data_IF_272372607654
#
_entry.id   IF_272372607654
#
_cell.length_a   1.000
_cell.length_b   1.000
_cell.length_c   1.000
_cell.angle_alpha   90.00
_cell.angle_beta   90.00
_cell.angle_gamma   90.00
#
_symmetry.space_group_name_H-M   'P 1'
#
loop_
_entity.id
_entity.type
_entity.pdbx_description
1 polymer ?
#
# COMPACT_ATOMS: atom_id res chain seq x y z
N UNK A 1 21.31 26.00 15.95
CA UNK A 1 22.05 26.70 16.62
C UNK A 1 22.54 28.22 15.94
N UNK A 2 23.08 28.23 15.02
CA UNK A 2 23.33 29.19 14.36
C UNK A 2 22.38 30.10 14.14
N UNK A 3 21.33 29.94 13.20
CA UNK A 3 20.09 30.37 11.90
C UNK A 3 19.58 30.64 13.55
N UNK A 4 19.49 30.16 14.52
CA UNK A 4 18.56 31.02 15.79
C UNK A 4 19.10 32.34 16.22
N UNK A 5 21.19 32.00 16.13
CA UNK A 5 21.64 33.09 16.84
C UNK A 5 21.46 34.53 15.75
N UNK A 6 21.66 34.19 14.54
CA UNK A 6 21.82 35.07 13.31
C UNK A 6 20.42 35.90 13.40
N UNK A 7 19.25 35.07 13.48
CA UNK A 7 17.69 35.78 13.71
C UNK A 7 17.50 36.89 15.13
N UNK A 8 17.78 36.53 16.07
CA UNK A 8 18.10 36.87 17.12
C UNK A 8 19.06 38.24 17.33
N UNK A 9 20.46 38.34 16.51
CA UNK A 9 21.15 39.48 15.83
C UNK A 9 20.46 40.62 15.36
N UNK A 10 20.11 39.86 14.04
CA UNK A 10 19.23 41.08 13.16
C UNK A 10 17.78 41.58 14.06
N UNK A 11 17.12 41.05 14.71
CA UNK A 11 16.13 41.04 15.24
C UNK A 11 16.41 42.37 16.44
N UNK A 12 17.66 42.13 17.37
CA UNK A 12 18.19 43.19 18.03
C UNK A 12 18.72 44.44 17.17
N UNK A 13 19.21 44.26 15.91
CA UNK A 13 19.51 45.42 14.95
C UNK A 13 18.60 46.16 14.74
N UNK A 14 17.25 45.25 14.70
CA UNK A 14 15.65 46.13 13.85
C UNK A 14 15.75 46.05 12.28
N UNK A 15 16.77 45.14 12.05
CA UNK A 15 16.31 44.76 10.55
C UNK A 15 15.27 43.60 10.44
N UNK A 16 14.85 42.96 11.36
CA UNK A 16 13.87 41.92 10.98
C UNK A 16 12.84 42.24 12.14
N UNK A 17 11.97 41.62 11.95
CA UNK A 17 10.47 41.37 13.21
C UNK A 17 10.30 40.01 13.34
N UNK A 18 11.42 39.15 13.83
CA UNK A 18 10.98 37.09 13.88
C UNK A 18 11.83 37.50 14.90
N UNK A 19 11.32 36.69 15.98
CA UNK A 19 12.07 35.95 17.18
C UNK A 19 12.63 34.46 16.76
N UNK A 20 11.99 33.87 16.25
CA UNK A 20 12.85 32.47 15.77
C UNK A 20 12.70 32.20 14.31
N UNK A 21 13.94 31.55 13.74
CA UNK A 21 13.97 31.30 12.20
C UNK A 21 13.09 30.41 11.62
N UNK A 22 12.72 29.38 12.29
CA UNK A 22 11.55 28.59 12.02
C UNK A 22 10.06 28.17 12.88
N UNK A 23 8.87 27.88 12.32
CA UNK A 23 8.26 27.40 13.31
C UNK A 23 7.62 25.72 13.43
N UNK A 24 8.61 24.88 12.65
CA UNK A 24 8.53 23.78 12.85
C UNK A 24 10.15 23.26 12.24
N UNK A 25 10.85 22.25 13.12
CA UNK A 25 12.18 22.02 13.14
C UNK A 25 12.02 20.16 13.01
N UNK A 26 12.11 19.72 12.05
CA UNK A 26 12.15 18.16 11.78
C UNK A 26 13.85 17.71 12.05
N UNK A 27 13.78 16.93 13.13
CA UNK A 27 15.08 16.25 13.31
C UNK A 27 15.49 15.37 12.37
N UNK A 28 16.07 14.93 11.58
CA UNK A 28 16.58 13.71 10.40
C UNK A 28 16.98 12.64 11.26
N UNK A 29 16.99 11.43 11.30
CA UNK A 29 17.44 10.17 11.81
C UNK A 29 18.94 10.15 10.78
N UNK A 30 19.91 9.08 11.63
CA UNK A 30 20.96 9.20 11.74
C UNK A 30 20.65 7.53 10.18
N UNK A 31 21.88 7.69 9.78
CA UNK A 31 22.02 6.29 8.77
C UNK A 31 23.58 5.68 9.18
N UNK A 32 22.84 4.16 9.43
CA UNK A 32 23.95 3.34 9.79
C UNK A 32 24.41 2.54 8.58
N UNK A 33 25.46 1.64 8.48
CA UNK A 33 26.32 0.70 8.03
C UNK A 33 26.72 -0.42 9.23
N UNK A 34 25.97 -2.00 9.28
CA UNK A 34 26.16 -2.90 10.06
C UNK A 34 26.01 -2.35 11.25
N UNK A 35 24.66 -1.56 11.95
CA UNK A 35 24.06 -1.18 13.16
C UNK A 35 25.43 -0.22 13.74
N UNK A 36 26.10 0.73 13.02
CA UNK A 36 26.80 1.21 13.65
C UNK A 36 26.84 3.05 12.41
N UNK A 37 26.50 4.17 13.43
CA UNK A 37 26.60 5.56 12.35
C UNK A 37 27.53 5.98 11.72
N UNK A 38 27.31 5.68 10.51
CA UNK A 38 28.37 6.21 9.56
C UNK A 38 29.23 7.31 9.94
N UNK A 39 30.48 7.26 9.74
CA UNK A 39 31.54 8.20 9.83
C UNK A 39 33.01 7.94 8.88
N UNK A 40 32.88 9.26 8.59
CA UNK A 40 34.36 9.34 7.70
C UNK A 40 35.76 9.02 9.17
N UNK A 41 35.66 9.48 9.69
CA UNK A 41 37.05 8.50 10.98
C UNK A 41 36.98 7.22 10.81
N UNK A 42 35.63 6.17 10.61
CA UNK A 42 35.24 4.80 10.98
C UNK A 42 35.52 4.07 9.62
N UNK A 43 35.68 4.96 8.52
CA UNK A 43 35.56 4.34 7.21
C UNK A 43 34.62 3.25 7.16
N UNK A 44 33.40 3.67 7.48
CA UNK A 44 32.15 3.20 7.13
C UNK A 44 31.10 3.89 6.59
N UNK A 45 31.59 4.92 5.69
CA UNK A 45 30.69 5.74 4.59
C UNK A 45 30.06 5.19 3.03
N UNK A 46 28.92 5.38 2.77
CA UNK A 46 29.21 5.03 1.45
C UNK A 46 28.67 6.27 0.66
N UNK A 47 29.59 6.32 -0.46
CA UNK A 47 30.09 7.63 -1.04
C UNK A 47 28.19 7.80 -1.98
N UNK A 48 27.90 8.58 -1.65
CA UNK A 48 26.74 9.13 -2.80
C UNK A 48 27.17 9.33 -4.00
N UNK A 49 28.23 9.78 -4.28
CA UNK A 49 28.66 9.65 -5.82
C UNK A 49 28.75 8.25 -6.69
N UNK A 50 28.91 7.43 -6.04
CA UNK A 50 29.16 5.83 -6.28
C UNK A 50 27.67 5.08 -6.44
N UNK A 51 27.09 5.25 -5.80
CA UNK A 51 25.72 5.16 -5.95
C UNK A 51 24.66 5.74 -7.10
N UNK A 52 25.12 7.07 -7.30
CA UNK A 52 24.82 7.93 -8.10
C UNK A 52 25.44 7.32 -9.43
N UNK A 53 26.41 7.43 -9.74
CA UNK A 53 27.12 6.75 -11.33
C UNK A 53 26.71 4.90 -11.25
N UNK A 54 26.11 5.03 -10.67
CA UNK A 54 25.80 3.16 -10.58
C UNK A 54 24.48 3.06 -10.83
N UNK A 55 23.69 4.01 -10.26
CA UNK A 55 22.04 3.69 -10.46
C UNK A 55 21.40 4.82 -10.60
N UNK A 56 21.72 6.05 -10.80
CA UNK A 56 21.53 7.70 -11.16
C UNK A 56 21.44 8.12 -9.73
N UNK A 57 20.91 9.64 -9.58
CA UNK A 57 20.74 10.64 -8.46
C UNK A 57 19.11 9.79 -7.78
N UNK A 58 18.18 9.63 -8.97
CA UNK A 58 17.01 9.10 -8.42
C UNK A 58 16.43 7.88 -7.50
N UNK A 59 17.48 7.43 -7.94
CA UNK A 59 17.38 5.94 -7.48
C UNK A 59 18.05 6.26 -6.11
N UNK A 60 19.37 7.24 -5.76
CA UNK A 60 19.30 7.35 -4.61
C UNK A 60 18.48 8.31 -3.76
N UNK A 61 17.87 9.15 -4.31
CA UNK A 61 16.97 10.15 -3.70
C UNK A 61 16.08 9.07 -2.86
N UNK A 62 14.92 8.05 -3.68
CA UNK A 62 13.97 7.26 -3.64
C UNK A 62 14.32 6.37 -2.56
N UNK A 63 15.67 5.64 -2.68
CA UNK A 63 16.10 4.93 -1.17
C UNK A 63 15.90 5.32 -0.44
N UNK A 64 16.57 6.73 0.17
CA UNK A 64 17.01 7.23 2.00
C UNK A 64 15.32 7.65 1.85
N UNK A 65 14.59 8.33 1.01
CA UNK A 65 12.98 8.41 1.37
C UNK A 65 12.39 7.35 1.58
N UNK A 66 12.55 6.62 0.66
CA UNK A 66 11.42 4.77 1.15
C UNK A 66 12.06 3.99 2.36
N UNK A 67 13.29 4.13 2.98
CA UNK A 67 13.70 3.00 3.70
C UNK A 67 13.43 3.54 5.00
N UNK A 68 13.31 4.70 5.62
CA UNK A 68 12.62 5.02 7.24
C UNK A 68 11.96 6.64 6.52
N UNK A 69 11.31 7.00 7.84
CA UNK A 69 10.56 7.80 8.02
C UNK A 69 11.52 8.96 8.49
N UNK A 70 11.42 10.33 8.15
CA UNK A 70 13.15 11.04 8.40
C UNK A 70 13.40 11.33 9.52
N UNK A 71 12.31 11.17 10.69
CA UNK A 71 12.73 11.03 11.88
C UNK A 71 13.61 10.31 12.38
N UNK A 72 13.85 8.68 11.73
CA UNK A 72 14.13 7.92 12.16
C UNK A 72 15.20 7.36 11.83
N UNK A 73 16.02 6.27 12.49
CA UNK A 73 17.14 5.65 11.73
C UNK A 73 17.14 5.13 10.96
N UNK A 74 18.08 4.52 9.70
CA UNK A 74 18.09 4.13 8.40
C UNK A 74 19.29 3.16 8.64
N UNK A 75 19.27 1.80 8.80
CA UNK A 75 20.43 0.81 7.78
C UNK A 75 20.30 1.17 6.64
N UNK A 76 21.61 1.39 6.12
CA UNK A 76 22.05 1.21 4.64
C UNK A 76 21.79 -0.04 4.14
N UNK A 77 21.50 -0.64 3.14
CA UNK A 77 21.36 -2.02 2.18
C UNK A 77 21.65 -1.86 0.64
N UNK A 78 22.64 -1.98 0.08
CA UNK A 78 22.77 -2.53 -1.32
C UNK A 78 21.31 -3.41 -1.97
N UNK A 79 21.04 -3.62 -1.22
CA UNK A 79 19.94 -4.92 -2.10
C UNK A 79 18.51 -3.92 -1.84
N UNK A 80 18.31 -3.32 -1.01
CA UNK A 80 17.33 -2.13 -0.91
C UNK A 80 17.55 -0.87 -2.09
N UNK A 81 18.93 -0.44 -2.07
CA UNK A 81 18.78 0.47 -3.61
C UNK A 81 18.34 -0.08 -5.17
N UNK A 82 19.02 -1.34 -4.61
CA UNK A 82 18.73 -2.21 -6.06
C UNK A 82 17.43 -2.54 -6.73
N UNK A 83 16.47 -2.85 -5.71
CA UNK A 83 15.32 -2.90 -5.35
C UNK A 83 14.38 -1.48 -6.34
N UNK A 84 14.87 -0.41 -5.59
CA UNK A 84 14.16 0.69 -5.98
C UNK A 84 14.47 1.08 -7.25
N UNK A 85 16.15 0.67 -7.88
CA UNK A 85 16.63 0.90 -9.29
C UNK A 85 15.75 -0.01 -10.43
N UNK A 86 15.32 -1.24 -9.98
CA UNK A 86 14.35 -1.97 -11.06
C UNK A 86 12.97 -1.75 -10.70
N UNK A 87 12.78 -0.96 -9.84
CA UNK A 87 10.98 0.21 -9.84
C UNK A 87 11.41 0.96 -10.26
N UNK A 88 12.24 2.09 -10.12
CA UNK A 88 12.06 2.92 -11.73
C UNK A 88 12.15 2.73 -12.87
N UNK A 89 12.76 1.36 -13.11
CA UNK A 89 13.36 1.36 -14.44
C UNK A 89 12.36 0.53 -15.24
N UNK A 90 11.19 -0.24 -14.19
CA UNK A 90 9.60 -0.87 -14.49
C UNK A 90 9.03 0.39 -14.79
N UNK A 91 8.94 1.06 -14.17
CA UNK A 91 7.78 2.36 -14.13
C UNK A 91 8.07 3.04 -15.25
N UNK A 92 9.26 3.41 -15.85
CA UNK A 92 9.63 4.18 -17.30
C UNK A 92 9.11 3.24 -18.17
N UNK A 93 9.48 1.52 -18.22
CA UNK A 93 8.95 0.78 -18.96
C UNK A 93 8.02 0.79 -19.48
N UNK A 94 7.00 0.85 -18.58
CA UNK A 94 5.51 1.12 -18.59
C UNK A 94 5.03 2.69 -19.52
N UNK A 95 5.77 3.47 -19.82
CA UNK A 95 5.78 4.45 -20.89
C UNK A 95 5.06 4.44 -22.00
N UNK A 96 5.53 3.27 -22.93
CA UNK A 96 5.52 2.92 -23.84
C UNK A 96 4.27 2.26 -24.49
N UNK A 97 3.72 1.26 -23.49
CA UNK A 97 2.61 0.86 -23.60
C UNK A 97 1.43 1.21 -24.67
N UNK A 98 1.06 0.25 -25.34
CA UNK A 98 -0.12 0.56 -25.85
C UNK A 98 -1.46 -0.26 -25.46
N UNK A 99 -2.08 0.25 -24.49
CA UNK A 99 -3.29 -0.72 -24.23
C UNK A 99 -4.29 -0.86 -25.03
N UNK A 100 -4.75 -1.79 -25.18
CA UNK A 100 -6.43 -2.06 -26.21
C UNK A 100 -7.41 -2.65 -25.49
N UNK A 101 -7.30 -2.73 -24.40
CA UNK A 101 -8.79 -3.32 -23.50
C UNK A 101 -9.03 -2.18 -22.73
N UNK A 102 -10.44 -2.05 -21.99
CA UNK A 102 -11.42 -1.06 -21.48
C UNK A 102 -11.52 -1.95 -19.81
N UNK A 103 -11.67 -3.28 -19.70
CA UNK A 103 -12.44 -3.71 -18.79
C UNK A 103 -11.77 -3.47 -17.22
N UNK A 104 -10.69 -2.85 -17.33
CA UNK A 104 -9.83 -2.27 -16.05
C UNK A 104 -10.05 -0.78 -15.68
N UNK A 105 -10.99 -0.07 -16.01
CA UNK A 105 -10.60 1.10 -16.65
C UNK A 105 -11.46 1.83 -15.55
N UNK A 106 -13.11 1.58 -15.12
CA UNK A 106 -13.06 1.87 -13.96
C UNK A 106 -12.26 1.61 -12.41
N UNK A 107 -11.90 -0.07 -12.60
CA UNK A 107 -10.43 -0.24 -11.26
C UNK A 107 -9.38 0.49 -11.33
N UNK A 108 -8.73 1.08 -12.42
CA UNK A 108 -7.98 1.83 -12.02
C UNK A 108 -7.72 3.31 -12.30
N UNK A 109 -9.02 3.97 -12.19
CA UNK A 109 -9.49 4.80 -12.39
C UNK A 109 -9.73 5.25 -10.36
N UNK A 110 -10.20 4.29 -10.27
CA UNK A 110 -10.73 4.03 -8.41
C UNK A 110 -9.11 4.34 -8.01
N UNK A 111 -8.35 3.58 -8.34
CA UNK A 111 -7.09 3.04 -7.78
C UNK A 111 -6.22 4.19 -7.83
N UNK A 112 -6.48 5.37 -9.05
CA UNK A 112 -5.48 6.14 -9.10
C UNK A 112 -5.91 7.50 -8.34
N UNK A 113 -7.69 7.66 -7.77
CA UNK A 113 -7.78 8.37 -7.19
C UNK A 113 -7.35 8.13 -5.67
N UNK A 114 -7.82 6.81 -5.06
CA UNK A 114 -7.21 6.87 -3.96
C UNK A 114 -5.41 6.84 -3.71
N UNK A 115 -4.89 6.44 -4.74
CA UNK A 115 -3.24 7.29 -4.69
C UNK A 115 -3.24 8.54 -4.14
N UNK A 116 -3.89 9.46 -5.30
CA UNK A 116 -3.97 10.48 -4.99
C UNK A 116 -4.33 11.43 -3.71
N UNK A 117 -5.15 10.48 -2.73
CA UNK A 117 -5.52 10.99 -1.73
C UNK A 117 -4.44 10.80 -0.63
N UNK A 118 -4.13 9.48 -0.73
CA UNK A 118 -3.27 8.93 -0.03
C UNK A 118 -1.84 9.57 0.30
N UNK A 119 -1.40 9.92 -0.35
CA UNK A 119 -0.08 10.74 -1.25
C UNK A 119 -0.30 12.22 -0.94
N UNK A 120 -1.48 12.81 -0.88
CA UNK A 120 -1.57 14.12 -0.77
C UNK A 120 -1.58 13.93 1.04
N UNK A 121 -1.77 13.15 1.45
CA UNK A 121 -2.24 12.89 3.28
C UNK A 121 -0.61 12.94 4.04
N UNK A 122 -0.22 12.03 2.85
CA UNK A 122 0.85 11.34 3.54
C UNK A 122 2.51 12.65 3.63
N UNK A 123 2.01 13.26 2.28
CA UNK A 123 2.67 14.37 1.65
C UNK A 123 2.61 15.50 3.13
N UNK A 124 1.87 15.96 3.24
CA UNK A 124 1.33 16.85 3.75
C UNK A 124 2.17 16.20 5.53
N UNK A 125 1.68 15.15 5.80
CA UNK A 125 2.73 14.46 7.10
C UNK A 125 3.85 13.98 6.97
N UNK A 126 4.91 14.26 6.07
CA UNK A 126 6.20 13.94 5.79
C UNK A 126 6.42 12.47 5.85
N UNK A 127 5.02 11.64 5.70
CA UNK A 127 5.65 10.17 5.84
C UNK A 127 5.50 9.98 4.38
N UNK A 128 6.97 9.97 3.78
CA UNK A 128 7.73 9.36 2.52
C UNK A 128 7.88 8.09 1.98
N UNK A 129 8.19 7.54 3.12
CA UNK A 129 8.55 5.95 3.02
C UNK A 129 7.08 5.24 2.65
N UNK A 130 5.81 5.83 2.91
CA UNK A 130 4.47 5.46 2.99
C UNK A 130 3.72 5.54 1.37
N UNK A 131 4.25 6.87 1.30
CA UNK A 131 4.15 7.52 -0.25
C UNK A 131 4.50 6.58 -0.96
N UNK A 132 5.68 6.58 -1.23
CA UNK A 132 6.36 5.67 -2.06
C UNK A 132 5.92 4.41 -2.14
N UNK A 133 5.60 3.72 -1.01
CA UNK A 133 5.52 2.32 -1.02
C UNK A 133 3.62 2.11 -2.09
N UNK A 134 3.00 3.15 -1.71
CA UNK A 134 2.09 3.51 -2.57
C UNK A 134 2.01 3.32 -3.77
N UNK A 135 3.00 4.33 -4.37
CA UNK A 135 2.99 4.45 -5.23
C UNK A 135 3.52 3.12 -6.22
N UNK A 136 4.72 2.44 -5.55
CA UNK A 136 4.97 1.47 -6.03
C UNK A 136 4.30 0.13 -6.20
N UNK A 137 3.24 0.08 -5.12
CA UNK A 137 2.29 -0.67 -5.03
C UNK A 137 1.21 -0.45 -6.32
N UNK A 138 0.73 0.85 -6.36
CA UNK A 138 0.16 1.26 -7.89
C UNK A 138 0.62 0.77 -9.46
N UNK A 139 1.97 1.06 -9.30
CA UNK A 139 2.93 0.38 -10.60
C UNK A 139 3.16 -1.04 -10.90
N UNK A 140 2.51 -1.58 -9.57
CA UNK A 140 2.87 -3.19 -9.97
C UNK A 140 0.90 -3.41 -10.06
N UNK A 141 0.44 -2.41 -9.55
CA UNK A 141 -1.40 -2.61 -10.13
C UNK A 141 -1.10 -2.17 -11.61
N UNK A 142 -0.65 -1.30 -12.24
CA UNK A 142 -0.83 -0.29 -13.15
C UNK A 142 -0.17 -1.63 -14.36
N UNK A 143 1.06 -2.25 -13.81
CA UNK A 143 1.66 -2.96 -14.84
C UNK A 143 1.03 -4.39 -15.14
N UNK A 144 0.13 -4.90 -14.11
CA UNK A 144 -0.64 -6.21 -13.78
C UNK A 144 -1.75 -5.58 -15.31
N UNK A 145 -2.16 -4.78 -15.17
CA UNK A 145 -3.99 -4.67 -15.38
C UNK A 145 -3.62 -3.83 -17.04
N UNK A 146 -2.28 -3.44 -17.24
CA UNK A 146 -2.01 -2.84 -18.39
C UNK A 146 -2.93 -2.79 -20.02
N UNK A 147 -2.59 -3.85 -20.34
CA UNK A 147 -3.44 -4.54 -21.64
C UNK A 147 -5.14 -4.17 -21.44
N UNK A 148 -5.46 -4.44 -19.72
CA UNK A 148 -7.30 -4.25 -19.78
C UNK A 148 -7.79 -2.85 -20.05
N UNK A 149 -6.58 -1.44 -20.21
CA UNK A 149 -7.01 -0.46 -19.99
C UNK A 149 -7.48 0.46 -20.97
N UNK A 150 -8.16 1.01 -21.46
CA UNK A 150 -8.23 1.71 -22.74
C UNK A 150 -7.49 3.44 -22.48
N UNK A 151 -6.88 3.28 -23.73
CA UNK A 151 -5.91 4.10 -24.25
C UNK A 151 -5.73 5.49 -23.69
N UNK A 152 -7.15 6.21 -23.67
CA UNK A 152 -7.24 7.19 -23.03
C UNK A 152 -7.07 7.50 -21.69
N UNK A 153 -7.97 6.47 -20.80
CA UNK A 153 -7.30 5.66 -19.18
C UNK A 153 -6.09 5.80 -19.17
N UNK A 154 -5.26 5.37 -19.75
CA UNK A 154 -4.21 4.63 -19.53
C UNK A 154 -3.09 5.45 -19.46
N UNK A 155 -3.10 7.24 -20.50
CA UNK A 155 -2.42 8.07 -20.60
C UNK A 155 -2.67 9.31 -19.37
N UNK A 156 -4.21 9.47 -19.36
CA UNK A 156 -4.22 10.11 -17.86
C UNK A 156 -4.10 9.43 -16.70
N UNK A 157 -3.72 8.47 -16.67
CA UNK A 157 -3.55 7.37 -15.50
C UNK A 157 -1.80 7.81 -15.60
N UNK A 158 -1.05 7.93 -16.37
CA UNK A 158 0.04 7.44 -16.80
C UNK A 158 0.51 9.64 -16.09
N UNK A 159 0.35 10.13 -16.52
CA UNK A 159 0.18 11.46 -16.51
C UNK A 159 0.29 12.09 -15.03
N UNK A 160 -1.14 11.66 -14.41
CA UNK A 160 -1.16 11.54 -12.63
C UNK A 160 0.22 10.45 -12.08
N UNK A 161 0.40 9.66 -12.73
CA UNK A 161 1.89 8.55 -11.84
C UNK A 161 3.08 9.89 -11.77
N UNK A 162 3.22 10.36 -12.91
CA UNK A 162 4.19 11.16 -13.45
C UNK A 162 4.33 12.22 -12.07
N UNK A 163 2.97 13.30 -12.02
CA UNK A 163 2.79 14.28 -11.49
C UNK A 163 3.21 13.52 -9.88
N UNK A 164 2.85 12.54 -9.40
CA UNK A 164 2.71 12.27 -8.24
C UNK A 164 4.40 11.69 -7.51
N UNK A 165 5.31 11.45 -8.68
CA UNK A 165 6.40 10.41 -8.68
C UNK A 165 7.83 11.57 -8.14
N UNK A 166 7.01 12.40 -9.33
CA UNK A 166 8.43 13.75 -9.70
C UNK A 166 9.00 14.29 -8.43
N UNK A 167 8.27 14.46 -7.43
CA UNK A 167 8.95 14.73 -6.49
C UNK A 167 9.96 14.25 -5.33
N UNK A 168 9.95 12.55 -5.94
CA UNK A 168 10.41 11.78 -5.12
C UNK A 168 12.14 11.58 -6.21
N UNK A 169 11.63 11.84 -8.06
CA UNK A 169 12.51 11.54 -8.87
C UNK A 169 12.40 12.44 -9.98
N UNK A 170 12.70 13.47 -9.64
CA UNK A 170 12.90 14.33 -10.47
C UNK A 170 12.82 13.94 -11.78
N UNK A 171 14.35 13.43 -12.09
CA UNK A 171 14.89 13.19 -13.25
C UNK A 171 14.45 12.42 -14.20
N UNK A 172 14.06 11.48 -13.37
CA UNK A 172 12.52 10.37 -14.47
C UNK A 172 11.42 11.16 -14.92
N UNK A 173 11.22 11.99 -13.73
CA UNK A 173 9.84 12.68 -14.02
C UNK A 173 9.64 13.38 -14.97
N UNK A 174 10.83 14.44 -15.26
CA UNK A 174 11.13 15.45 -16.24
C UNK A 174 11.52 14.04 -17.78
N UNK A 175 11.82 12.99 -17.68
CA UNK A 175 12.50 12.23 -19.18
C UNK A 175 11.26 11.85 -19.21
N UNK A 176 9.78 11.48 -18.49
CA UNK A 176 8.73 11.06 -18.79
C UNK A 176 8.48 11.74 -19.49
N UNK A 177 7.80 12.51 -18.80
CA UNK A 177 7.03 14.09 -19.12
C UNK A 177 7.44 14.93 -20.66
N UNK A 178 8.42 14.61 -20.87
CA UNK A 178 9.12 15.42 -22.17
C UNK A 178 8.47 14.06 -23.38
N UNK A 179 9.14 12.74 -22.78
CA UNK A 179 8.88 11.76 -23.92
C UNK A 179 6.95 11.34 -24.51
N UNK A 180 6.20 12.15 -23.31
CA UNK A 180 5.27 12.09 -23.57
C UNK A 180 4.20 13.58 -24.07
N UNK A 181 5.44 14.19 -24.35
CA UNK A 181 5.49 16.00 -25.23
C UNK A 181 4.65 16.66 -24.55
N UNK A 182 4.69 16.69 -23.52
CA UNK A 182 3.94 18.50 -22.55
C UNK A 182 5.51 19.32 -23.12
N UNK A 183 4.85 20.02 -22.98
CA UNK A 183 5.84 21.74 -23.26
C UNK A 183 6.29 22.02 -22.14
N UNK A 184 5.81 22.00 -21.12
CA UNK A 184 6.36 22.79 -19.48
C UNK A 184 7.05 21.76 -18.95
N UNK A 185 7.41 21.62 -17.86
CA UNK A 185 8.46 21.22 -17.05
C UNK A 185 7.65 20.37 -15.90
N UNK A 186 7.79 19.11 -15.72
CA UNK A 186 6.81 18.36 -14.54
C UNK A 186 6.82 19.06 -13.00
N UNK A 187 7.67 19.31 -12.74
CA UNK A 187 7.74 20.32 -11.94
C UNK A 187 6.86 22.09 -11.69
N UNK A 188 7.05 22.17 -12.28
CA UNK A 188 6.07 23.73 -12.98
C UNK A 188 4.33 23.42 -12.75
N UNK A 189 4.24 22.16 -12.72
CA UNK A 189 2.62 21.34 -13.03
C UNK A 189 2.10 21.45 -11.20
N UNK A 190 0.96 21.66 -11.11
CA UNK A 190 0.30 21.61 -9.94
C UNK A 190 0.23 19.70 -9.82
N UNK A 191 -0.12 20.30 -8.17
CA UNK A 191 -0.41 18.83 -7.45
C UNK A 191 -1.49 18.04 -8.44
N UNK A 192 -1.42 16.84 -8.52
CA UNK A 192 -3.28 16.34 -8.93
C UNK A 192 -3.95 16.50 -7.86
N UNK A 193 -5.13 16.79 -8.11
CA UNK A 193 -6.40 16.75 -7.11
C UNK A 193 -7.45 15.21 -7.59
N UNK A 194 -7.39 14.39 -6.39
CA UNK A 194 -8.61 13.64 -6.53
C UNK A 194 -10.14 13.73 -6.77
N UNK A 195 -10.63 13.49 -7.34
CA UNK A 195 -12.17 13.14 -7.02
C UNK A 195 -12.73 12.19 -6.37
N UNK A 196 -13.37 12.33 -5.34
CA UNK A 196 -13.94 11.46 -4.08
C UNK A 196 -15.43 10.29 -4.53
N UNK A 197 -15.48 10.82 -5.96
CA UNK A 197 -16.88 9.68 -6.36
C UNK A 197 -16.42 9.25 -7.12
N UNK A 198 -15.01 9.11 -7.20
CA UNK A 198 -14.66 8.16 -8.60
C UNK A 198 -13.33 7.17 -7.26
N UNK A 199 -13.94 7.43 -6.24
CA UNK A 199 -13.33 6.38 -5.23
C UNK A 199 -13.92 5.28 -5.18
N UNK A 200 -13.83 3.83 -5.20
CA UNK A 200 -14.16 2.72 -4.38
C UNK A 200 -13.65 2.26 -3.44
N UNK A 201 -14.02 2.57 -2.52
CA UNK A 201 -13.44 2.22 -1.71
C UNK A 201 -13.68 0.29 -1.30
N UNK A 202 -14.36 -0.01 -1.67
CA UNK A 202 -14.84 -1.34 -1.80
C UNK A 202 -13.80 -2.65 -2.57
N UNK A 203 -13.12 -1.93 -3.85
CA UNK A 203 -12.08 -2.39 -4.75
C UNK A 203 -10.56 -2.72 -3.78
N UNK A 204 -10.92 -1.39 -2.37
CA UNK A 204 -9.58 -1.26 -1.80
C UNK A 204 -9.20 -2.34 -0.96
N UNK A 205 -10.11 -2.78 -0.48
CA UNK A 205 -10.57 -3.97 0.32
C UNK A 205 -10.51 -5.25 0.00
N UNK A 206 -10.90 -5.57 -1.34
CA UNK A 206 -10.69 -6.68 -2.15
C UNK A 206 -9.52 -6.91 -2.03
N UNK A 207 -8.35 -6.30 -2.52
CA UNK A 207 -7.24 -6.16 -3.22
C UNK A 207 -6.31 -6.54 -1.75
N UNK A 208 -6.79 -5.93 -0.49
CA UNK A 208 -6.15 -5.82 0.64
C UNK A 208 -6.28 -7.73 1.09
N UNK A 209 -7.62 -7.84 0.54
CA UNK A 209 -8.16 -9.55 1.16
C UNK A 209 -7.16 -10.38 0.00
N UNK A 210 -7.00 -10.23 -1.07
CA UNK A 210 -5.76 -10.99 -1.95
C UNK A 210 -4.65 -11.15 -1.39
N UNK A 211 -3.81 -9.65 -0.87
CA UNK A 211 -2.74 -9.53 -0.26
C UNK A 211 -2.46 -10.55 0.90
N UNK A 212 -3.63 -10.35 1.81
CA UNK A 212 -3.41 -10.66 3.27
C UNK A 212 -3.55 -12.52 2.60
N UNK A 213 -4.49 -13.08 1.97
CA UNK A 213 -4.47 -13.88 2.01
C UNK A 213 -3.46 -14.56 1.38
N UNK A 214 -2.74 -14.17 0.11
CA UNK A 214 -1.87 -14.59 -0.26
C UNK A 214 -0.41 -14.57 0.60
N UNK A 215 -0.16 -13.51 1.40
CA UNK A 215 0.74 -13.39 2.70
C UNK A 215 0.65 -14.63 3.71
N UNK A 216 -1.03 -14.88 4.05
CA UNK A 216 -1.28 -16.09 4.91
C UNK A 216 -0.58 -17.29 4.49
N UNK A 217 -1.17 -17.57 3.30
CA UNK A 217 -0.78 -18.92 2.71
C UNK A 217 0.89 -19.17 2.46
N UNK A 218 1.40 -18.18 2.07
CA UNK A 218 3.47 -17.71 2.58
C UNK A 218 3.82 -18.06 4.02
N UNK A 219 2.63 -17.97 4.83
CA UNK A 219 3.47 -17.99 5.91
C UNK A 219 3.64 -18.89 6.53
N UNK A 220 1.68 -20.13 6.47
CA UNK A 220 1.84 -21.09 6.97
C UNK A 220 2.65 -22.23 6.36
N UNK A 221 2.94 -22.39 4.64
CA UNK A 221 3.88 -22.73 3.80
C UNK A 221 5.26 -22.81 4.56
N UNK A 222 5.73 -21.76 5.58
CA UNK A 222 7.42 -21.68 5.84
C UNK A 222 7.10 -22.70 6.94
N UNK A 223 5.80 -22.57 8.08
CA UNK A 223 5.64 -23.10 9.25
C UNK A 223 5.63 -24.88 8.87
N UNK A 224 4.58 -25.66 7.77
CA UNK A 224 4.68 -26.93 7.77
C UNK A 224 6.33 -27.84 7.23
N UNK A 225 5.96 -28.76 8.12
CA UNK A 225 7.44 -29.63 7.95
C UNK A 225 7.30 -30.15 6.47
N UNK A 226 6.23 -30.40 5.24
CA UNK A 226 6.27 -31.06 4.11
C UNK A 226 6.38 -30.33 2.96
N UNK A 227 6.66 -30.31 1.82
CA UNK A 227 6.30 -30.06 0.66
C UNK A 227 5.24 -29.54 -0.01
N UNK A 228 4.45 -28.52 0.25
CA UNK A 228 3.11 -27.96 -0.15
C UNK A 228 2.91 -28.65 -1.74
N UNK A 229 1.74 -28.74 -2.32
CA UNK A 229 1.31 -28.48 -3.70
C UNK A 229 -0.13 -27.92 -4.15
N UNK A 230 -0.70 -27.97 -3.06
CA UNK A 230 -1.93 -27.13 -3.03
C UNK A 230 -2.57 -26.30 -1.87
N UNK A 231 -3.16 -25.10 -1.65
CA UNK A 231 -3.84 -24.68 -0.88
C UNK A 231 -5.08 -24.75 -1.44
N UNK A 232 -6.30 -24.65 -0.16
CA UNK A 232 -8.01 -24.44 -0.27
C UNK A 232 -7.72 -22.90 0.59
N UNK A 233 -8.86 -22.54 -0.79
CA UNK A 233 -9.12 -21.23 0.54
C UNK A 233 -10.62 -21.18 0.59
N UNK A 234 -11.15 -21.16 2.15
CA UNK A 234 -12.77 -21.67 2.28
C UNK A 234 -13.06 -20.01 2.53
N UNK A 235 -13.98 -19.81 1.97
CA UNK A 235 -14.96 -18.49 1.97
C UNK A 235 -16.21 -18.75 3.32
N UNK A 236 -16.19 -17.88 3.65
CA UNK A 236 -16.66 -17.73 4.76
C UNK A 236 -18.44 -18.40 4.37
N UNK A 237 -19.11 -18.74 5.38
CA UNK A 237 -20.38 -18.94 5.39
C UNK A 237 -21.23 -17.35 5.06
N UNK A 238 -22.64 -17.44 4.58
CA UNK A 238 -22.97 -16.50 4.25
C UNK A 238 -23.56 -15.61 5.46
N UNK A 239 -23.95 -16.59 6.60
CA UNK A 239 -24.85 -15.26 7.84
C UNK A 239 -23.98 -15.01 8.22
N UNK A 240 -23.01 -14.89 8.84
CA UNK A 240 -21.60 -14.37 9.05
C UNK A 240 -21.32 -12.96 8.22
N UNK A 241 -21.70 -12.88 7.15
CA UNK A 241 -21.51 -11.64 6.03
C UNK A 241 -22.98 -10.35 7.07
N UNK A 242 -23.89 -10.91 6.74
CA UNK A 242 -25.14 -10.83 7.80
C UNK A 242 -25.08 -10.29 9.16
N UNK A 243 -24.49 -10.76 9.76
CA UNK A 243 -23.91 -10.86 10.97
C UNK A 243 -23.20 -9.45 11.08
N UNK A 244 -22.05 -9.48 10.23
CA UNK A 244 -21.01 -8.31 10.51
C UNK A 244 -21.59 -7.16 9.85
N UNK A 245 -22.44 -7.06 8.99
CA UNK A 245 -23.25 -5.91 8.62
C UNK A 245 -24.32 -5.47 9.72
N UNK A 246 -25.01 -6.04 10.24
CA UNK A 246 -25.75 -5.97 11.64
C UNK A 246 -24.72 -5.30 12.81
N UNK A 247 -23.58 -5.31 12.84
CA UNK A 247 -22.53 -5.29 14.34
C UNK A 247 -21.86 -3.88 13.60
N UNK A 248 -22.06 -3.51 12.14
CA UNK A 248 -21.64 -2.58 11.94
C UNK A 248 -22.65 -1.31 11.89
N UNK A 249 -24.18 -1.65 12.16
CA UNK A 249 -25.02 -0.78 12.14
C UNK A 249 -25.10 -0.72 13.61
N UNK A 250 -24.67 -1.55 14.60
CA UNK A 250 -24.93 -1.49 16.22
C UNK A 250 -24.26 -0.50 16.69
N UNK A 251 -24.77 0.76 17.60
CA UNK A 251 -24.14 1.37 18.22
C UNK A 251 -23.67 1.51 19.48
N UNK A 252 -24.70 0.02 20.22
CA UNK A 252 -23.92 -0.19 21.66
C UNK A 252 -22.70 -0.78 21.58
N UNK A 253 -21.88 -0.66 22.87
CA UNK A 253 -20.62 -1.76 23.16
C UNK A 253 -20.88 -2.80 24.10
N UNK A 254 -22.17 -2.84 24.65
CA UNK A 254 -21.92 -4.03 25.36
C UNK A 254 -22.72 -5.10 24.93
N UNK A 255 -22.11 -6.20 25.63
CA UNK A 255 -22.32 -7.75 24.32
C UNK A 255 -23.36 -8.18 24.99
N UNK A 256 -23.68 -7.72 26.04
CA UNK A 256 -25.38 -8.38 26.30
C UNK A 256 -26.53 -7.93 25.41
N UNK A 257 -26.64 -6.40 25.08
CA UNK A 257 -27.39 -5.95 24.24
C UNK A 257 -27.24 -5.99 22.47
N UNK A 258 -26.02 -6.62 22.36
CA UNK A 258 -25.66 -6.57 21.30
C UNK A 258 -26.08 -7.95 20.74
N UNK A 259 -25.72 -8.87 21.67
CA UNK A 259 -26.13 -10.45 21.68
C UNK A 259 -27.79 -10.31 21.41
N UNK A 260 -28.72 -9.96 22.01
CA UNK A 260 -30.19 -9.40 22.27
C UNK A 260 -30.36 -9.61 20.53
N UNK A 261 -29.79 -8.77 19.75
CA UNK A 261 -30.05 -7.86 18.82
C UNK A 261 -29.91 -8.75 17.56
N UNK A 262 -28.29 -9.92 17.71
CA UNK A 262 -28.14 -10.83 16.58
C UNK A 262 -28.05 -12.05 17.28
N UNK A 263 -27.92 -12.57 18.19
CA UNK A 263 -28.65 -13.91 18.18
C UNK A 263 -29.62 -14.97 17.49
N UNK A 264 -28.79 -15.55 17.41
CA UNK A 264 -29.78 -17.06 16.52
C UNK A 264 -29.39 -18.58 17.11
N UNK A 265 -30.40 -18.77 16.96
CA UNK A 265 -30.31 -20.30 17.81
C UNK A 265 -29.21 -21.74 17.16
N UNK A 266 -28.70 -21.16 16.04
CA UNK A 266 -28.47 -22.28 15.51
C UNK A 266 -27.16 -21.86 15.42
N UNK A 267 -26.60 -20.63 15.53
CA UNK A 267 -25.12 -20.39 15.60
C UNK A 267 -25.00 -19.61 16.92
N UNK A 268 -25.62 -19.42 17.74
CA UNK A 268 -25.11 -18.85 19.17
C UNK A 268 -23.98 -18.95 19.33
N UNK A 269 -22.95 -19.98 19.35
CA UNK A 269 -21.99 -19.88 20.57
C UNK A 269 -20.70 -19.09 19.34
N UNK A 270 -21.02 -19.41 18.39
CA UNK A 270 -19.98 -18.49 16.78
C UNK A 270 -20.18 -17.37 16.87
N UNK A 271 -21.63 -16.95 17.13
CA UNK A 271 -22.01 -15.11 17.11
C UNK A 271 -21.32 -14.67 18.29
N UNK A 272 -21.94 -15.64 19.76
CA UNK A 272 -20.54 -14.93 20.88
C UNK A 272 -18.97 -14.91 20.82
N UNK A 273 -18.81 -16.13 20.16
CA UNK A 273 -17.34 -15.46 19.83
C UNK A 273 -16.60 -14.19 18.66
N UNK A 274 -17.66 -13.92 17.54
CA UNK A 274 -17.41 -13.43 16.99
C UNK A 274 -17.59 -11.76 17.55
N UNK A 275 -18.60 -11.57 18.07
CA UNK A 275 -19.13 -10.66 18.95
C UNK A 275 -18.15 -10.01 19.50
N UNK A 276 -17.82 -10.88 20.79
CA UNK A 276 -16.40 -10.48 21.68
C UNK A 276 -15.17 -10.39 20.78
N UNK A 277 -14.55 -10.90 19.54
CA UNK A 277 -13.96 -10.44 19.17
C UNK A 277 -13.55 -9.51 18.42
N UNK A 278 -14.81 -8.35 17.86
CA UNK A 278 -15.35 -7.48 17.68
C UNK A 278 -15.54 -6.36 18.57
N UNK A 279 -15.68 -6.20 19.75
CA UNK A 279 -15.78 -5.48 20.72
C UNK A 279 -14.35 -5.27 21.13
N UNK A 280 -13.52 -6.15 21.14
CA UNK A 280 -12.07 -5.99 21.21
C UNK A 280 -11.36 -5.73 20.26
N UNK A 281 -11.82 -4.89 19.22
CA UNK A 281 -10.86 -4.69 18.08
C UNK A 281 -10.40 -5.60 17.09
N UNK A 282 -10.71 -6.78 17.19
CA UNK A 282 -9.82 -7.77 16.64
C UNK A 282 -10.30 -8.45 14.96
N UNK A 283 -11.57 -7.63 15.16
CA UNK A 283 -12.27 -7.74 13.51
C UNK A 283 -12.31 -6.17 12.94
N UNK A 284 -12.26 -6.90 11.73
CA UNK A 284 -12.65 -5.59 10.85
C UNK A 284 -13.74 -5.93 10.33
N UNK A 285 -14.73 -4.86 10.30
CA UNK A 285 -15.94 -5.59 9.09
C UNK A 285 -15.96 -4.20 8.38
N UNK A 286 -16.45 -4.99 7.40
CA UNK A 286 -16.31 -4.67 5.91
C UNK A 286 -17.82 -4.65 5.15
N UNK A 287 -18.29 -4.19 4.69
CA UNK A 287 -19.46 -4.14 3.41
C UNK A 287 -19.50 -4.87 2.50
N UNK A 288 -19.05 -6.23 2.65
CA UNK A 288 -19.04 -6.90 1.60
C UNK A 288 -20.47 -8.55 1.87
N UNK A 289 -20.16 -9.07 0.79
CA UNK A 289 -21.41 -9.99 0.57
C UNK A 289 -20.47 -11.14 0.18
N UNK A 290 -20.81 -12.82 0.72
CA UNK A 290 -19.80 -13.49 0.13
C UNK A 290 -19.96 -13.84 -1.30
N UNK A 291 -21.01 -13.13 -1.88
CA UNK A 291 -20.18 -13.26 -3.91
C UNK A 291 -19.10 -12.54 -3.83
N UNK A 292 -18.51 -11.18 -3.27
CA UNK A 292 -17.74 -10.05 -3.63
C UNK A 292 -16.51 -11.06 -3.21
N UNK A 293 -16.44 -11.46 -1.53
CA UNK A 293 -14.98 -12.63 -1.68
C UNK A 293 -14.71 -13.80 -2.69
N UNK A 294 -15.68 -14.19 -3.00
CA UNK A 294 -15.72 -15.56 -3.90
C UNK A 294 -15.75 -14.86 -5.82
N UNK A 295 -15.92 -13.93 -5.62
CA UNK A 295 -16.32 -13.49 -7.45
C UNK A 295 -14.36 -12.35 -7.06
N UNK A 296 -14.25 -11.86 -6.26
CA UNK A 296 -12.94 -11.41 -6.43
C UNK A 296 -11.33 -12.60 -5.93
N UNK A 297 -11.38 -13.75 -5.34
CA UNK A 297 -10.60 -14.59 -5.19
C UNK A 297 -10.60 -15.54 -6.09
N UNK A 298 -11.82 -15.75 -7.01
CA UNK A 298 -11.50 -16.67 -8.50
C UNK A 298 -11.19 -15.76 -9.66
N UNK A 299 -11.21 -14.36 -9.55
CA UNK A 299 -11.19 -13.43 -10.73
C UNK A 299 -9.19 -13.33 -10.41
N UNK A 300 -8.79 -13.50 -9.37
CA UNK A 300 -7.35 -13.17 -8.70
C UNK A 300 -6.67 -14.93 -8.61
N UNK A 301 -7.24 -16.05 -8.59
CA UNK A 301 -6.62 -17.15 -8.73
C UNK A 301 -5.78 -16.90 -9.15
N UNK A 302 -5.21 -16.74 -10.57
CA UNK A 302 -3.76 -17.42 -11.03
C UNK A 302 -2.32 -16.14 -10.69
N UNK A 303 -2.85 -15.19 -10.17
CA UNK A 303 -2.05 -14.27 -9.38
C UNK A 303 -2.03 -14.62 -8.68
N UNK A 304 -2.59 -15.28 -7.60
CA UNK A 304 -2.08 -16.12 -6.29
C UNK A 304 -1.32 -17.03 -6.52
N UNK A 305 -1.84 -18.04 -6.96
CA UNK A 305 -0.84 -19.52 -7.38
C UNK A 305 0.40 -19.11 -8.19
N UNK A 306 0.86 -18.07 -8.83
CA UNK A 306 2.35 -17.43 -9.40
C UNK A 306 2.83 -16.73 -8.35
N UNK A 307 2.01 -16.44 -6.84
CA UNK A 307 2.84 -15.87 -6.34
C UNK A 307 3.31 -16.61 -4.86
N UNK A 308 2.31 -17.86 -5.03
CA UNK A 308 2.54 -18.63 -3.70
C UNK A 308 3.04 -20.22 -4.26
N UNK A 309 3.39 -20.34 -5.48
CA UNK A 309 3.99 -21.15 -6.19
C UNK A 309 3.38 -22.38 -6.20
N UNK A 310 1.85 -22.48 -5.74
CA UNK A 310 1.17 -23.59 -5.30
C UNK A 310 0.14 -23.62 -6.01
N UNK A 311 -0.78 -24.70 -6.39
CA UNK A 311 -2.28 -24.85 -7.65
C UNK A 311 -3.23 -24.19 -5.71
N UNK A 312 -4.08 -23.48 -6.51
CA UNK A 312 -4.92 -22.86 -5.85
C UNK A 312 -5.97 -23.53 -5.74
N UNK A 313 -7.31 -23.61 -4.70
CA UNK A 313 -8.98 -24.12 -4.94
C UNK A 313 -9.67 -23.04 -4.00
N UNK A 314 -10.73 -22.67 -4.59
CA UNK A 314 -11.35 -22.23 -3.83
C UNK A 314 -13.24 -22.66 -3.43
N UNK A 315 -13.45 -22.43 -2.16
CA UNK A 315 -14.85 -23.08 -2.32
C UNK A 315 -15.24 -22.07 -1.25
N UNK A 316 -16.72 -22.41 -0.96
CA UNK A 316 -17.67 -22.09 -0.34
C UNK A 316 -17.73 -22.93 1.29
N UNK A 317 -17.68 -22.57 2.26
CA UNK A 317 -17.72 -23.06 3.46
C UNK A 317 -19.08 -24.05 3.76
N UNK A 318 -20.27 -23.48 3.04
CA UNK A 318 -21.33 -24.51 3.03
C UNK A 318 -20.97 -25.98 2.10
N UNK A 319 -20.42 -25.66 1.50
CA UNK A 319 -20.15 -26.72 0.42
C UNK A 319 -18.86 -27.66 0.86
N UNK A 320 -17.99 -27.18 2.06
CA UNK A 320 -16.73 -27.89 2.50
C UNK A 320 -16.61 -27.87 3.96
N UNK A 321 -17.26 -29.36 4.41
CA UNK A 321 -17.34 -29.17 5.96
C UNK A 321 -15.63 -29.69 6.52
N UNK A 322 -15.33 -28.27 7.06
CA UNK A 322 -13.70 -28.83 7.78
C UNK A 322 -14.08 -27.86 9.05
N UNK A 323 -13.19 -27.53 10.21
CA UNK A 323 -12.85 -26.96 10.49
C UNK A 323 -12.54 -25.35 10.36
N UNK A 324 -11.65 -25.38 9.66
CA UNK A 324 -11.41 -24.02 9.04
C UNK A 324 -12.36 -23.69 8.27
N UNK A 325 -13.72 -24.41 7.57
CA UNK A 325 -14.87 -23.28 7.69
C UNK A 325 -15.53 -22.82 8.64
N UNK A 326 -15.33 -22.97 9.79
CA UNK A 326 -16.11 -22.55 10.76
C UNK A 326 -15.25 -21.04 11.21
N UNK A 327 -13.87 -20.89 10.81
CA UNK A 327 -13.14 -20.34 11.19
C UNK A 327 -12.79 -18.51 10.55
N UNK A 328 -13.57 -19.05 9.36
CA UNK A 328 -13.34 -17.97 8.25
C UNK A 328 -14.15 -17.18 8.34
N UNK A 329 -14.25 -16.06 8.18
CA UNK A 329 -15.06 -14.77 8.54
C UNK A 329 -14.59 -14.43 7.21
N UNK A 330 -16.07 -12.88 6.99
CA UNK A 330 -16.28 -12.19 5.58
C UNK A 330 -14.33 -11.28 5.55
N UNK A 331 -14.10 -11.23 4.56
CA UNK A 331 -12.62 -10.62 4.12
C UNK A 331 -11.16 -11.16 4.59
N UNK A 332 -11.45 -12.21 5.80
CA UNK A 332 -10.33 -13.32 6.12
C UNK A 332 -10.99 -14.69 5.74
N UNK A 333 -10.57 -15.33 4.57
CA UNK A 333 -10.82 -16.76 4.62
C UNK A 333 -10.16 -18.04 5.19
N UNK A 334 -10.36 -18.77 5.67
CA UNK A 334 -9.73 -19.95 6.20
C UNK A 334 -9.07 -20.60 5.03
N UNK A 335 -7.47 -20.79 5.12
CA UNK A 335 -6.31 -21.65 4.25
C UNK A 335 -6.53 -22.71 5.47
N UNK A 336 -6.37 -23.59 3.93
CA UNK A 336 -5.57 -25.50 4.58
C UNK A 336 -4.65 -25.87 3.41
N UNK A 337 -3.41 -26.30 3.57
CA UNK A 337 -2.29 -26.55 2.71
C UNK A 337 -1.93 -27.90 2.90
N UNK A 338 -2.39 -28.31 1.90
CA UNK A 338 -1.81 -30.22 1.26
C UNK A 338 -0.42 -30.04 0.67
#
# INVERSE_FOLDING_TARGET
>A
LYSRFFVKVLRDLKLIKLDEPFKNLLCQGMVTLGGKVMSKSRGNVVDPLTIINKYGPDTCRVYILFVASPEKELEWSDQGVHGIFRFLNKTYSLLEHKSKGNQKDKYITSKINSLMRYLTEYMENMEFNAAITKIISFVNILSRHKENISSKIYKDIFKKLILLLSPFAPHLGEEMWEKLRYKSFVSLEKWPVYDKKLIDEKLDILDKIIENTTSDIIEISKLIKFKPSKAVIIISEKWKYDLLKKLKEEKSRDFGAIMKNVSDKEHSNEISKIVQSYLKGNIMVYDLVQEDDYENLISNKDQIEKSVNLKIEIKKAEEFTHEKSKQALPGKPGIIIN
#
